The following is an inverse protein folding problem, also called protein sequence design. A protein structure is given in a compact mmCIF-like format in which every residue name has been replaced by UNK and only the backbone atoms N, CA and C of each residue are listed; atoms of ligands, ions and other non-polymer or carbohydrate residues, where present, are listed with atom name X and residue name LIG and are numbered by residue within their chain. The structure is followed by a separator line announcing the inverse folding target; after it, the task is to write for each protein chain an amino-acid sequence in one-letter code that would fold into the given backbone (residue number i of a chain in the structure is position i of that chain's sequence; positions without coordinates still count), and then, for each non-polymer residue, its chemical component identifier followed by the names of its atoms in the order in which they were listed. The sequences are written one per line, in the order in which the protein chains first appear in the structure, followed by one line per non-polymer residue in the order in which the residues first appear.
data_IF_402036564425
#
_entry.id   IF_402036564425
#
_cell.length_a   1.000
_cell.length_b   1.000
_cell.length_c   1.000
_cell.angle_alpha   90.00
_cell.angle_beta   90.00
_cell.angle_gamma   90.00
#
_symmetry.space_group_name_H-M   'P 1'
#
loop_
_entity.id
_entity.type
_entity.pdbx_description
1 polymer ?
#
# COMPACT_ATOMS: atom_id res chain seq x y z
N UNK A 1 3.13 14.76 -19.19
CA UNK A 1 3.26 14.85 -17.77
C UNK A 1 4.96 15.70 -17.55
N UNK A 2 5.59 16.19 -16.27
CA UNK A 2 6.50 16.53 -15.74
C UNK A 2 6.55 16.52 -14.73
N UNK A 3 6.67 15.12 -14.40
CA UNK A 3 6.97 14.40 -13.21
C UNK A 3 8.43 14.68 -12.50
N UNK A 4 8.44 15.18 -11.54
CA UNK A 4 9.55 15.13 -10.39
C UNK A 4 9.61 13.76 -10.36
N UNK A 5 10.99 13.49 -9.78
CA UNK A 5 11.72 12.36 -8.92
C UNK A 5 10.57 11.36 -7.97
N UNK A 6 10.27 12.29 -7.19
CA UNK A 6 9.36 11.93 -5.83
C UNK A 6 8.04 11.29 -6.79
N UNK A 7 7.61 11.97 -7.46
CA UNK A 7 6.51 11.60 -8.20
C UNK A 7 6.49 10.05 -8.83
N UNK A 8 7.37 9.85 -9.57
CA UNK A 8 7.76 8.81 -10.16
C UNK A 8 7.86 7.58 -8.90
N UNK A 9 8.77 7.92 -8.18
CA UNK A 9 8.89 6.93 -6.93
C UNK A 9 7.44 6.29 -6.62
N UNK A 10 6.78 7.60 -6.28
CA UNK A 10 5.11 6.97 -6.12
C UNK A 10 4.40 5.95 -7.04
N UNK A 11 4.77 6.15 -8.50
CA UNK A 11 4.33 5.29 -9.30
C UNK A 11 5.17 4.04 -8.83
N UNK A 12 6.18 4.19 -8.56
CA UNK A 12 6.78 2.52 -8.01
C UNK A 12 5.82 1.72 -6.96
N UNK A 13 5.80 2.51 -6.38
CA UNK A 13 4.50 2.08 -5.06
C UNK A 13 3.70 1.66 -5.35
N UNK A 14 2.82 2.39 -6.38
CA UNK A 14 1.28 2.55 -6.58
C UNK A 14 1.24 0.71 -7.35
N UNK A 15 2.07 0.51 -8.42
CA UNK A 15 2.91 -0.34 -9.04
C UNK A 15 2.72 -1.86 -8.57
N UNK A 16 3.66 -1.68 -7.53
CA UNK A 16 3.96 -2.68 -6.60
C UNK A 16 3.08 -3.17 -5.63
N UNK A 17 2.37 -2.33 -5.19
CA UNK A 17 0.74 -2.17 -4.15
C UNK A 17 -0.32 -3.09 -5.17
N UNK A 18 -0.35 -2.62 -6.89
CA UNK A 18 -1.35 -3.36 -7.31
C UNK A 18 -0.42 -5.27 -7.72
N UNK A 19 0.57 -5.35 -7.56
CA UNK A 19 1.14 -6.68 -7.67
C UNK A 19 1.03 -7.31 -6.46
N UNK A 20 0.96 -7.12 -5.54
CA UNK A 20 0.79 -7.72 -4.18
C UNK A 20 -0.83 -8.02 -3.86
N UNK A 21 -1.75 -6.61 -4.06
CA UNK A 21 -2.93 -6.96 -4.41
C UNK A 21 -3.70 -8.39 -4.72
N UNK A 22 -3.02 -8.26 -6.26
CA UNK A 22 -3.21 -9.25 -7.27
C UNK A 22 -2.24 -10.73 -6.96
N UNK A 23 -1.56 -10.66 -5.79
CA UNK A 23 -1.19 -11.74 -5.37
C UNK A 23 -1.80 -12.56 -4.26
N UNK A 24 -2.29 -11.67 -3.35
CA UNK A 24 -3.25 -11.82 -2.21
C UNK A 24 -4.40 -12.17 -2.83
N UNK A 25 -5.33 -11.64 -3.32
CA UNK A 25 -6.19 -12.13 -4.16
C UNK A 25 -6.32 -13.53 -4.51
N UNK A 26 -4.88 -13.74 -5.19
CA UNK A 26 -5.16 -15.46 -5.51
C UNK A 26 -4.32 -16.43 -3.93
N UNK A 27 -4.48 -16.16 -2.84
CA UNK A 27 -4.51 -16.63 -1.50
C UNK A 27 -2.67 -16.53 -1.41
N UNK A 28 -2.05 -16.18 -1.75
CA UNK A 28 -0.63 -15.88 -1.79
C UNK A 28 -0.04 -14.76 -0.40
N UNK A 29 0.42 -15.52 0.80
CA UNK A 29 0.46 -14.46 1.65
C UNK A 29 1.93 -13.73 1.58
N UNK A 30 1.46 -12.40 1.54
CA UNK A 30 2.32 -11.21 1.50
C UNK A 30 3.86 -11.10 2.09
N UNK A 31 4.87 -10.87 1.05
CA UNK A 31 6.66 -10.71 2.19
C UNK A 31 6.23 -9.27 2.29
N UNK A 32 7.27 -8.89 3.37
CA UNK A 32 7.54 -7.94 3.78
C UNK A 32 7.49 -6.72 2.94
N UNK A 33 7.68 -6.54 1.69
CA UNK A 33 8.06 -5.06 1.05
C UNK A 33 6.12 -4.88 0.41
N UNK A 34 5.92 -6.02 -0.06
CA UNK A 34 4.22 -6.37 -0.66
C UNK A 34 3.53 -5.65 0.25
N UNK A 35 3.21 -6.57 1.85
CA UNK A 35 2.53 -5.27 3.18
C UNK A 35 2.92 -3.70 2.75
N UNK A 36 4.18 -3.23 3.04
CA UNK A 36 4.30 -2.33 3.27
C UNK A 36 3.50 -1.29 1.61
N UNK A 37 3.66 -1.93 0.86
CA UNK A 37 3.39 -1.21 -0.30
C UNK A 37 1.89 -0.70 -0.63
N UNK A 38 1.30 -1.90 0.00
CA UNK A 38 -0.18 -2.04 -0.04
C UNK A 38 -0.78 -1.02 1.23
N UNK A 39 0.11 -0.83 2.11
CA UNK A 39 -0.41 0.11 3.23
C UNK A 39 0.29 1.37 2.86
N UNK A 40 1.15 1.41 2.23
CA UNK A 40 1.48 2.84 1.56
C UNK A 40 1.17 3.48 0.37
N UNK A 41 0.27 2.27 -0.46
CA UNK A 41 -0.82 2.99 -1.32
C UNK A 41 -2.03 2.85 -0.70
N UNK A 42 -2.61 2.56 0.13
CA UNK A 42 -3.84 3.15 0.80
C UNK A 42 -4.02 4.94 1.30
N UNK A 43 -2.82 4.58 2.27
CA UNK A 43 -2.13 5.75 2.46
C UNK A 43 -2.16 7.02 1.79
N UNK A 44 -1.70 6.86 0.73
CA UNK A 44 -1.96 8.11 -0.62
C UNK A 44 -2.83 8.18 -1.29
N UNK A 45 -3.44 7.02 -1.61
CA UNK A 45 -5.14 6.97 -1.96
C UNK A 45 -5.66 7.48 -1.03
N UNK A 46 -5.49 7.62 -0.04
CA UNK A 46 -6.67 8.21 1.02
C UNK A 46 -6.40 9.76 1.35
N UNK A 47 -5.16 9.87 1.44
CA UNK A 47 -4.96 11.07 1.42
C UNK A 47 -5.10 12.71 -0.28
N UNK A 48 -4.84 11.89 -1.55
CA UNK A 48 -5.92 11.88 -2.60
C UNK A 48 -7.27 12.01 -2.64
N UNK A 49 -8.05 11.67 -1.41
CA UNK A 49 -9.70 11.80 -1.30
C UNK A 49 -9.79 12.45 -0.32
N UNK A 50 -8.90 13.61 0.24
CA UNK A 50 -8.89 14.45 1.28
C UNK A 50 -8.97 14.11 2.33
N UNK A 51 -9.06 12.94 2.43
CA UNK A 51 -8.92 12.32 4.36
C UNK A 51 -7.95 13.21 5.31
N UNK A 52 -8.29 13.26 6.41
CA UNK A 52 -7.36 13.57 7.15
C UNK A 52 -6.11 12.34 7.82
N UNK A 53 -5.07 13.15 8.30
CA UNK A 53 -3.93 12.51 9.35
C UNK A 53 -4.07 11.35 9.82
N UNK A 54 -5.03 12.14 11.22
CA UNK A 54 -5.55 11.26 12.14
C UNK A 54 -6.29 9.94 11.46
N UNK A 55 -6.92 10.16 10.54
CA UNK A 55 -7.71 8.84 10.42
C UNK A 55 -7.10 8.24 9.07
N UNK A 56 -6.63 8.73 8.51
CA UNK A 56 -5.33 7.88 7.58
C UNK A 56 -4.50 6.98 8.79
N UNK A 57 -3.73 7.38 9.89
CA UNK A 57 -3.11 6.47 10.40
C UNK A 57 -4.10 5.47 11.44
N UNK A 58 -4.95 5.97 11.52
CA UNK A 58 -5.81 4.69 12.63
C UNK A 58 -6.16 3.78 10.98
N UNK A 59 -6.77 4.51 10.32
CA UNK A 59 -7.22 3.31 9.14
C UNK A 59 -6.36 2.29 8.19
N UNK A 60 -4.96 3.20 8.25
CA UNK A 60 -3.60 2.25 7.92
C UNK A 60 -3.44 1.21 8.49
N UNK A 61 -3.54 1.08 10.20
CA UNK A 61 -3.36 0.11 11.03
C UNK A 61 -4.21 -1.00 10.32
N UNK A 62 -5.15 -1.40 10.17
CA UNK A 62 -6.12 -2.38 9.47
C UNK A 62 -6.26 -2.44 8.09
N UNK A 63 -5.32 -2.28 7.33
CA UNK A 63 -5.17 -2.62 5.63
C UNK A 63 -4.37 -4.00 5.62
N UNK A 64 -3.73 -4.33 6.45
CA UNK A 64 -3.25 -5.97 6.87
C UNK A 64 -3.42 -6.13 7.52
N UNK A 65 -3.85 -7.53 7.58
CA UNK A 65 -4.19 -9.09 8.76
C UNK A 65 -3.06 -9.76 9.12
N UNK A 66 -2.55 -9.86 10.36
CA UNK A 66 -1.27 -11.12 10.45
C UNK A 66 -1.54 -12.28 9.84
N UNK A 67 -2.82 -12.73 9.51
CA UNK A 67 -3.39 -13.85 8.18
C UNK A 67 -2.75 -13.65 7.05
N UNK A 68 -2.43 -12.70 6.38
CA UNK A 68 -2.42 -11.78 4.86
C UNK A 68 -0.77 -12.27 5.07
N UNK A 69 -0.35 -12.13 5.96
CA UNK A 69 1.55 -12.23 5.63
C UNK A 69 2.15 -13.15 6.10
N UNK A 70 3.39 -13.55 5.30
CA UNK A 70 4.26 -14.53 5.73
C UNK A 70 4.45 -14.78 7.37
N UNK A 71 5.22 -15.70 7.84
CA UNK A 71 5.34 -15.77 9.15
C UNK A 71 7.00 -15.52 8.72
N UNK A 72 7.96 -14.51 9.77
CA UNK A 72 9.14 -14.27 9.91
C UNK A 72 10.17 -15.50 10.19
#
# INVERSE_FOLDING_TARGET
MNLTPREKDKLLIAMAAMVARKRLERGVKLNHPEAIALITDFVVEGARDGRPVAELMEAGAHVVSRAQVMEL
#
